data_IF_070966701657
#
_entry.id   IF_070966701657
#
_cell.length_a   1.000
_cell.length_b   1.000
_cell.length_c   1.000
_cell.angle_alpha   90.00
_cell.angle_beta   90.00
_cell.angle_gamma   90.00
#
_symmetry.space_group_name_H-M   'P 1'
#
loop_
_entity.id
_entity.type
_entity.pdbx_description
1 polymer ?
#
# COMPACT_ATOMS: atom_id res chain seq x y z
N UNK A 1 -36.71 28.40 19.23
CA UNK A 1 -36.42 29.60 19.56
C UNK A 1 -37.78 30.42 19.21
N UNK A 2 -39.33 29.90 18.61
CA UNK A 2 -40.34 30.96 18.42
C UNK A 2 -41.53 30.20 19.47
N UNK A 3 -40.98 29.03 19.94
CA UNK A 3 -41.83 28.13 20.98
C UNK A 3 -42.16 28.59 22.80
N UNK A 4 -41.11 30.10 23.09
CA UNK A 4 -41.25 30.40 24.35
C UNK A 4 -42.78 31.23 24.69
N UNK A 5 -43.38 31.26 25.31
CA UNK A 5 -44.85 31.54 25.57
C UNK A 5 -44.16 33.49 25.75
N UNK A 6 -42.79 33.96 25.85
CA UNK A 6 -43.02 34.97 25.91
C UNK A 6 -41.83 35.92 24.83
N UNK A 7 -41.91 34.67 24.17
CA UNK A 7 -41.11 35.45 22.92
C UNK A 7 -41.95 36.67 21.51
N UNK A 8 -41.44 38.22 22.04
CA UNK A 8 -42.48 38.13 21.12
C UNK A 8 -40.93 38.77 19.87
N UNK A 9 -41.26 38.39 18.94
CA UNK A 9 -40.56 38.74 17.67
C UNK A 9 -41.36 40.32 17.04
N UNK A 10 -40.52 41.12 17.32
CA UNK A 10 -40.37 42.43 17.18
C UNK A 10 -40.09 42.67 15.11
N UNK A 11 -39.96 41.74 14.72
CA UNK A 11 -39.13 41.72 13.44
C UNK A 11 -40.51 41.09 13.05
N UNK A 12 -41.22 40.23 13.23
CA UNK A 12 -42.36 39.26 12.49
C UNK A 12 -43.74 39.46 13.18
N UNK A 13 -44.40 39.92 12.06
CA UNK A 13 -46.12 40.54 12.40
C UNK A 13 -46.60 39.13 12.93
N UNK A 14 -47.63 39.20 13.97
CA UNK A 14 -48.27 38.84 14.44
C UNK A 14 -49.16 37.74 13.79
N UNK A 15 -49.73 38.49 12.58
CA UNK A 15 -50.35 37.45 11.44
C UNK A 15 -49.56 36.15 10.93
N UNK A 16 -48.50 36.74 10.43
CA UNK A 16 -47.27 35.89 9.90
C UNK A 16 -46.98 34.73 10.94
N UNK A 17 -46.69 35.77 12.14
CA UNK A 17 -46.38 34.10 13.47
C UNK A 17 -47.40 33.60 13.82
N UNK A 18 -48.69 33.77 13.50
CA UNK A 18 -49.86 32.78 13.32
C UNK A 18 -50.13 31.46 12.08
N UNK A 19 -49.84 32.25 11.24
CA UNK A 19 -49.79 31.66 10.04
C UNK A 19 -48.74 30.61 10.28
N UNK A 20 -47.28 30.70 10.48
CA UNK A 20 -46.20 29.82 10.62
C UNK A 20 -46.23 28.78 11.77
N UNK A 21 -47.22 29.11 12.72
CA UNK A 21 -47.44 28.41 14.04
C UNK A 21 -48.56 27.54 13.58
N UNK A 22 -49.51 27.59 12.86
CA UNK A 22 -50.52 26.65 12.18
C UNK A 22 -49.77 26.02 10.84
N UNK A 23 -49.18 26.45 10.05
CA UNK A 23 -48.28 25.28 9.55
C UNK A 23 -47.27 24.16 10.01
N UNK A 24 -46.59 24.72 11.39
CA UNK A 24 -46.16 23.48 12.17
C UNK A 24 -46.88 22.73 12.90
N UNK A 25 -48.36 22.81 12.92
CA UNK A 25 -49.31 22.11 13.72
C UNK A 25 -50.10 21.13 11.99
N UNK A 26 -49.31 21.23 11.16
CA UNK A 26 -50.14 20.58 10.00
C UNK A 26 -48.78 18.86 10.21
N UNK A 27 -49.55 17.90 9.97
CA UNK A 27 -49.62 16.58 10.21
C UNK A 27 -48.27 16.34 8.75
N UNK A 28 -48.62 17.32 7.60
CA UNK A 28 -47.44 16.87 6.21
C UNK A 28 -45.71 17.57 7.22
N UNK A 29 -46.21 19.02 7.53
CA UNK A 29 -45.03 19.48 8.18
C UNK A 29 -44.30 18.57 9.42
N UNK A 30 -44.91 17.88 10.28
CA UNK A 30 -44.45 17.10 11.56
C UNK A 30 -43.44 16.06 10.91
N UNK A 31 -44.44 15.50 10.01
CA UNK A 31 -43.73 13.99 8.91
C UNK A 31 -42.32 15.03 8.44
N UNK A 32 -43.07 15.63 7.87
CA UNK A 32 -41.49 16.11 7.07
C UNK A 32 -40.33 16.69 7.79
N UNK A 33 -40.61 17.11 8.96
CA UNK A 33 -39.47 17.59 10.08
C UNK A 33 -39.26 16.68 10.74
N UNK A 34 -39.88 15.21 11.13
CA UNK A 34 -39.42 13.98 11.65
C UNK A 34 -38.38 13.11 10.50
N UNK A 35 -39.06 13.42 9.45
CA UNK A 35 -38.14 12.25 8.19
C UNK A 35 -36.68 13.02 7.79
N UNK A 36 -36.60 14.83 8.51
CA UNK A 36 -35.69 15.32 8.04
C UNK A 36 -34.77 15.08 9.40
N UNK A 37 -35.32 14.80 10.64
CA UNK A 37 -34.33 14.20 11.72
C UNK A 37 -33.80 13.01 11.48
N UNK A 38 -34.66 12.48 11.18
CA UNK A 38 -34.07 10.87 10.92
C UNK A 38 -33.35 11.02 9.53
N UNK A 39 -33.28 11.51 9.08
CA UNK A 39 -32.10 11.11 7.73
C UNK A 39 -30.61 11.81 8.52
N UNK A 40 -31.22 13.06 9.24
CA UNK A 40 -29.83 13.66 9.76
C UNK A 40 -29.42 12.73 11.10
N UNK A 41 -30.26 11.71 11.53
CA UNK A 41 -29.89 10.90 12.82
C UNK A 41 -28.85 9.40 12.00
N UNK A 42 -29.50 8.74 10.85
CA UNK A 42 -28.98 7.72 10.35
C UNK A 42 -27.85 7.51 10.66
N UNK A 43 -27.89 6.50 11.89
CA UNK A 43 -26.32 5.69 12.31
C UNK A 43 -25.85 4.70 11.07
N UNK A 44 -26.67 4.15 9.73
CA UNK A 44 -26.16 3.65 8.95
C UNK A 44 -25.64 4.56 7.76
N UNK A 45 -25.63 5.92 7.70
CA UNK A 45 -25.20 6.63 7.13
C UNK A 45 -24.43 7.96 7.64
N UNK A 46 -23.57 7.33 8.36
CA UNK A 46 -22.32 8.71 8.61
C UNK A 46 -21.88 9.17 7.86
N UNK A 47 -22.50 10.78 7.39
CA UNK A 47 -22.16 11.92 6.77
C UNK A 47 -20.92 12.55 7.04
N UNK A 48 -19.62 12.57 6.26
CA UNK A 48 -19.09 13.56 7.06
C UNK A 48 -19.09 15.10 7.43
N UNK A 49 -18.96 15.29 8.78
CA UNK A 49 -19.39 16.81 9.14
C UNK A 49 -18.06 17.82 8.34
N UNK A 50 -19.30 18.74 7.93
CA UNK A 50 -18.39 20.19 7.56
C UNK A 50 -17.92 21.08 8.59
N UNK A 51 -17.40 22.02 8.75
CA UNK A 51 -17.00 22.78 9.73
C UNK A 51 -17.36 24.10 9.25
N UNK A 52 -17.23 24.47 8.55
CA UNK A 52 -17.87 25.97 7.70
C UNK A 52 -19.56 25.96 7.74
N UNK A 53 -20.06 25.57 8.51
CA UNK A 53 -21.16 26.19 8.67
C UNK A 53 -22.13 26.18 7.33
N UNK A 54 -22.48 27.11 6.97
CA UNK A 54 -23.85 27.22 5.63
C UNK A 54 -22.26 28.01 4.67
N UNK A 55 -21.35 27.81 5.02
CA UNK A 55 -20.52 28.40 3.35
C UNK A 55 -20.56 27.15 2.45
N UNK A 56 -20.90 27.80 1.36
CA UNK A 56 -20.61 26.57 0.37
C UNK A 56 -19.35 26.09 -0.32
N UNK A 57 -18.82 24.97 -0.79
CA UNK A 57 -17.94 24.39 -1.03
C UNK A 57 -17.28 25.44 -2.55
N UNK A 58 -17.85 26.07 -3.06
CA UNK A 58 -17.46 26.42 -4.43
C UNK A 58 -17.03 28.53 -3.42
N UNK A 59 -17.70 28.63 -2.43
CA UNK A 59 -17.76 29.87 -1.65
C UNK A 59 -16.14 29.40 -1.10
N UNK A 60 -15.94 28.07 -0.25
CA UNK A 60 -14.15 28.03 0.20
C UNK A 60 -13.42 27.80 -0.89
N UNK A 61 -13.65 27.41 -1.78
CA UNK A 61 -13.03 26.98 -3.34
C UNK A 61 -12.05 29.23 -3.48
N UNK A 62 -12.97 29.56 -3.93
CA UNK A 62 -13.09 31.02 -4.62
C UNK A 62 -11.99 31.67 -3.46
N UNK A 63 -12.32 31.73 -2.10
CA UNK A 63 -11.33 32.30 -0.48
C UNK A 63 -9.90 31.47 -0.57
N UNK A 64 -10.54 29.80 -0.96
CA UNK A 64 -9.03 29.58 -0.98
C UNK A 64 -7.91 30.15 -2.02
N UNK A 65 -8.67 30.19 -3.02
CA UNK A 65 -7.56 30.70 -4.19
C UNK A 65 -7.18 32.03 -4.68
N UNK A 66 -7.86 32.81 -3.55
CA UNK A 66 -7.88 34.16 -3.45
C UNK A 66 -6.63 33.93 -2.23
N UNK A 67 -6.89 33.33 -1.02
CA UNK A 67 -5.08 33.03 -0.15
C UNK A 67 -3.90 32.73 -0.96
N UNK A 68 -4.40 31.49 -1.52
CA UNK A 68 -2.95 30.84 -1.91
C UNK A 68 -2.62 31.78 -3.58
N UNK A 69 -3.54 32.31 -4.07
CA UNK A 69 -2.85 33.28 -5.38
C UNK A 69 -2.60 31.81 -6.55
N UNK A 70 -2.84 31.00 -6.62
CA UNK A 70 -3.07 30.01 -7.24
C UNK A 70 -4.72 29.15 -7.26
N UNK A 71 -4.62 28.62 -8.39
CA UNK A 71 -5.88 27.20 -8.45
C UNK A 71 -5.62 26.27 -7.50
N UNK A 72 -6.56 26.14 -6.46
CA UNK A 72 -6.80 24.83 -5.56
C UNK A 72 -7.44 23.53 -6.20
N UNK A 73 -6.50 22.81 -5.24
CA UNK A 73 -7.60 21.11 -5.68
C UNK A 73 -8.57 20.79 -5.38
N UNK A 74 -9.60 19.92 -5.78
CA UNK A 74 -10.59 19.72 -4.75
C UNK A 74 -9.98 18.76 -3.56
N UNK A 75 -9.04 18.33 -3.51
CA UNK A 75 -8.64 17.41 -2.12
C UNK A 75 -8.13 18.59 -1.07
N UNK A 76 -7.76 19.77 -1.22
CA UNK A 76 -7.20 21.16 -0.20
C UNK A 76 -8.95 21.83 0.21
N UNK A 77 -9.97 21.78 -0.84
CA UNK A 77 -11.15 22.07 -0.11
C UNK A 77 -11.40 21.60 0.60
N UNK A 78 -11.63 20.03 0.05
CA UNK A 78 -12.16 18.97 1.31
C UNK A 78 -11.34 19.30 2.66
N UNK A 79 -10.25 18.98 2.23
CA UNK A 79 -9.56 19.10 3.68
C UNK A 79 -9.57 20.36 4.23
N UNK A 80 -9.88 22.14 4.02
CA UNK A 80 -10.79 23.06 4.73
C UNK A 80 -11.44 22.82 5.02
N UNK A 81 -12.61 22.46 4.76
CA UNK A 81 -14.25 21.99 4.49
C UNK A 81 -14.21 20.69 5.94
N UNK A 82 -13.12 19.69 6.07
CA UNK A 82 -13.55 19.05 7.49
C UNK A 82 -12.67 18.90 8.36
N UNK A 83 -11.37 19.77 8.69
CA UNK A 83 -10.36 20.21 9.58
C UNK A 83 -11.19 21.32 10.37
N UNK A 84 -10.41 21.19 11.76
CA UNK A 84 -10.46 21.98 12.73
C UNK A 84 -9.48 22.93 12.85
N UNK A 85 -9.74 23.55 13.57
CA UNK A 85 -8.36 24.59 13.64
C UNK A 85 -6.68 24.30 14.45
N UNK A 86 -6.96 23.13 14.84
CA UNK A 86 -5.93 22.59 14.80
C UNK A 86 -5.50 21.51 14.28
N UNK A 87 -5.88 21.89 12.81
CA UNK A 87 -5.62 20.77 11.82
C UNK A 87 -5.64 19.39 11.50
N UNK A 88 -6.71 18.72 12.61
CA UNK A 88 -7.21 17.55 12.38
C UNK A 88 -8.74 17.30 11.65
N UNK A 89 -9.00 15.80 11.17
CA UNK A 89 -10.06 16.12 10.87
C UNK A 89 -11.13 16.02 12.03
N UNK A 90 -12.28 16.45 12.12
CA UNK A 90 -13.53 16.51 12.89
C UNK A 90 -14.22 15.28 13.23
N UNK A 91 -14.34 14.66 12.34
CA UNK A 91 -15.07 13.33 12.58
C UNK A 91 -14.16 12.25 11.69
N UNK A 92 -14.67 10.67 11.94
CA UNK A 92 -13.92 9.72 11.58
C UNK A 92 -14.24 9.55 10.13
N UNK A 93 -15.32 9.66 9.53
CA UNK A 93 -16.19 8.95 8.37
C UNK A 93 -15.04 11.01 7.46
N UNK A 94 -14.66 11.45 7.83
CA UNK A 94 -14.47 12.64 7.30
C UNK A 94 -12.63 11.79 7.06
N UNK A 95 -12.15 11.49 7.80
CA UNK A 95 -10.70 10.95 7.82
C UNK A 95 -10.67 9.81 6.95
N UNK A 96 -11.71 9.10 6.92
CA UNK A 96 -11.83 7.60 6.16
C UNK A 96 -11.89 8.29 4.51
N UNK A 97 -12.83 9.25 4.39
CA UNK A 97 -13.11 9.60 3.07
C UNK A 97 -11.76 10.30 2.68
N UNK A 98 -10.73 10.60 3.39
CA UNK A 98 -9.62 11.54 2.96
C UNK A 98 -8.40 10.34 2.76
N UNK A 99 -8.54 9.39 3.29
CA UNK A 99 -7.18 8.31 3.31
C UNK A 99 -7.84 7.12 1.92
N UNK A 100 -8.88 7.09 1.85
CA UNK A 100 -9.79 5.93 1.04
C UNK A 100 -10.18 6.55 -0.40
N UNK A 101 -10.63 7.35 -0.37
CA UNK A 101 -11.21 8.17 -1.55
C UNK A 101 -12.78 8.21 -1.31
N UNK A 102 -13.45 9.12 -1.63
CA UNK A 102 -15.07 9.09 -1.89
C UNK A 102 -15.55 9.36 -2.88
N UNK A 103 -16.26 8.68 -3.67
CA UNK A 103 -17.03 8.66 -5.14
C UNK A 103 -18.76 8.94 -4.59
N UNK A 104 -18.87 10.32 -4.86
CA UNK A 104 -20.16 10.96 -4.91
C UNK A 104 -20.59 11.87 -6.49
N UNK A 105 -21.88 11.31 -7.11
CA UNK A 105 -21.53 12.22 -8.14
C UNK A 105 -20.24 12.80 -9.43
N UNK A 106 -20.15 11.61 -9.19
CA UNK A 106 -19.03 11.71 -10.75
C UNK A 106 -17.62 12.24 -10.12
N UNK A 107 -17.56 13.15 -9.07
CA UNK A 107 -16.71 13.72 -7.82
C UNK A 107 -15.90 12.21 -6.86
N UNK A 108 -14.73 12.54 -7.28
CA UNK A 108 -13.54 12.24 -6.10
C UNK A 108 -13.30 12.98 -5.64
N UNK A 109 -13.35 12.75 -3.68
CA UNK A 109 -13.23 13.56 -2.69
C UNK A 109 -12.00 12.76 -1.92
N UNK A 110 -10.86 13.66 -1.10
CA UNK A 110 -10.69 13.09 0.22
C UNK A 110 -9.50 11.86 -0.48
N UNK A 111 -8.80 11.97 -1.79
CA UNK A 111 -7.72 11.15 -2.01
C UNK A 111 -6.11 12.31 -1.59
N UNK A 112 -6.40 12.95 -1.34
CA UNK A 112 -5.41 14.12 -1.40
C UNK A 112 -4.83 14.44 -2.15
N UNK A 113 -3.45 14.36 -2.14
CA UNK A 113 -2.70 14.37 -3.71
C UNK A 113 -2.79 13.27 -4.61
N UNK A 114 -3.24 11.74 -4.39
CA UNK A 114 -3.23 10.94 -5.64
C UNK A 114 -4.77 11.81 -6.10
N UNK A 115 -5.43 12.58 -5.67
CA UNK A 115 -6.51 12.95 -6.54
C UNK A 115 -6.19 13.66 -7.58
N UNK A 116 -5.09 14.70 -8.11
CA UNK A 116 -4.75 15.03 -8.95
C UNK A 116 -4.72 14.47 -10.74
N UNK A 117 -4.03 12.97 -10.10
CA UNK A 117 -3.91 11.99 -11.15
C UNK A 117 -5.05 11.67 -12.48
N UNK A 118 -6.25 11.58 -10.59
CA UNK A 118 -7.41 10.51 -10.93
C UNK A 118 -8.92 11.77 -11.63
N UNK A 119 -8.69 12.89 -11.64
CA UNK A 119 -9.44 13.79 -12.46
C UNK A 119 -9.08 14.06 -13.69
N UNK A 120 -9.29 13.62 -14.49
CA UNK A 120 -10.33 13.68 -15.84
C UNK A 120 -11.68 13.58 -15.71
N UNK A 121 -12.17 14.68 -15.71
CA UNK A 121 -14.05 14.78 -16.18
C UNK A 121 -14.30 13.97 -17.24
N UNK A 122 -14.43 12.96 -16.99
CA UNK A 122 -14.80 11.81 -17.97
C UNK A 122 -15.89 12.62 -18.96
N UNK A 123 -15.59 12.88 -20.25
CA UNK A 123 -16.35 13.45 -21.44
C UNK A 123 -17.49 12.71 -21.90
N UNK A 124 -18.75 13.27 -21.99
CA UNK A 124 -19.60 12.08 -22.28
C UNK A 124 -19.29 11.63 -23.69
N UNK A 125 -18.15 11.56 -23.98
CA UNK A 125 -17.88 11.18 -25.23
C UNK A 125 -18.02 9.55 -24.80
N UNK A 126 -18.19 8.43 -25.37
CA UNK A 126 -18.35 6.96 -25.27
C UNK A 126 -16.90 7.15 -25.85
N UNK A 127 -16.58 7.41 -27.05
CA UNK A 127 -14.97 6.76 -27.68
C UNK A 127 -13.73 7.30 -26.25
N UNK A 128 -13.58 8.05 -25.65
CA UNK A 128 -12.99 8.70 -24.29
C UNK A 128 -13.18 7.66 -23.30
N UNK A 129 -14.43 6.79 -22.98
CA UNK A 129 -14.46 5.83 -22.75
C UNK A 129 -13.85 4.35 -23.04
N UNK A 130 -14.45 4.65 -23.67
CA UNK A 130 -13.67 2.99 -24.63
C UNK A 130 -12.01 3.35 -24.28
N UNK A 131 -11.78 4.40 -25.09
CA UNK A 131 -10.50 4.65 -24.88
C UNK A 131 -9.53 3.92 -23.39
N UNK A 132 -10.09 4.63 -22.43
CA UNK A 132 -9.91 3.90 -20.87
C UNK A 132 -9.87 3.09 -20.67
N UNK A 133 -10.79 1.90 -20.89
CA UNK A 133 -11.17 1.20 -20.92
C UNK A 133 -10.41 -0.07 -21.64
N UNK A 134 -9.75 0.04 -22.74
CA UNK A 134 -8.96 -0.26 -23.18
C UNK A 134 -7.29 0.02 -23.01
N UNK A 135 -7.29 0.88 -22.61
CA UNK A 135 -6.20 1.04 -21.37
C UNK A 135 -5.87 0.21 -20.34
N UNK A 136 -6.89 0.25 -19.53
CA UNK A 136 -7.00 -0.65 -18.40
C UNK A 136 -7.13 -2.17 -18.39
N UNK A 137 -7.76 -2.87 -19.65
CA UNK A 137 -7.49 -3.90 -20.22
C UNK A 137 -5.82 -4.28 -20.78
N UNK A 138 -5.71 -3.11 -21.13
CA UNK A 138 -4.15 -3.27 -21.69
C UNK A 138 -2.83 -3.71 -20.17
N UNK A 139 -3.07 -2.99 -19.68
CA UNK A 139 -2.46 -2.81 -18.14
C UNK A 139 -2.46 -4.32 -17.22
N UNK A 140 -4.06 -4.57 -17.39
CA UNK A 140 -4.09 -5.87 -17.06
C UNK A 140 -3.46 -6.89 -17.55
N UNK A 141 -3.13 -6.93 -18.74
CA UNK A 141 -2.84 -7.84 -19.52
C UNK A 141 -1.13 -7.60 -19.13
N UNK A 142 -0.42 -6.94 -19.00
CA UNK A 142 0.54 -6.46 -18.92
C UNK A 142 1.17 -7.10 -17.48
N UNK A 143 0.53 -6.95 -16.43
CA UNK A 143 0.87 -7.40 -15.34
C UNK A 143 0.88 -8.88 -15.20
N UNK A 144 -0.10 -9.22 -15.80
CA UNK A 144 -0.85 -10.83 -16.03
C UNK A 144 0.07 -11.59 -16.83
N UNK A 145 0.99 -10.61 -17.85
CA UNK A 145 1.98 -11.41 -18.53
C UNK A 145 3.26 -11.35 -17.50
N UNK A 146 3.70 -9.86 -17.03
CA UNK A 146 5.01 -9.95 -15.93
C UNK A 146 4.87 -10.76 -14.96
N UNK A 147 3.38 -11.43 -14.27
CA UNK A 147 3.40 -12.14 -13.20
C UNK A 147 4.18 -13.77 -14.11
N UNK A 148 3.54 -13.69 -15.12
CA UNK A 148 3.80 -15.59 -15.55
C UNK A 148 5.62 -15.72 -15.91
N UNK A 149 6.28 -14.24 -16.12
CA UNK A 149 7.61 -14.09 -16.78
C UNK A 149 8.09 -14.07 -15.03
N UNK A 150 7.74 -14.11 -14.04
CA UNK A 150 8.35 -13.85 -12.81
C UNK A 150 8.41 -15.05 -11.90
N UNK A 151 6.93 -15.64 -12.34
CA UNK A 151 6.64 -17.03 -11.75
C UNK A 151 7.70 -18.46 -12.85
N UNK A 152 8.24 -18.11 -14.00
CA UNK A 152 8.58 -18.68 -14.82
C UNK A 152 10.43 -18.22 -14.11
N UNK A 153 10.80 -17.13 -14.00
CA UNK A 153 12.08 -17.03 -13.66
C UNK A 153 12.05 -17.52 -11.92
N UNK A 154 11.59 -17.53 -11.43
CA UNK A 154 11.66 -18.18 -10.01
C UNK A 154 11.85 -20.00 -10.20
N UNK A 155 11.36 -20.22 -11.05
CA UNK A 155 11.21 -22.16 -11.56
C UNK A 155 12.65 -22.22 -11.85
N UNK A 156 13.04 -21.22 -12.83
CA UNK A 156 15.01 -21.28 -13.24
C UNK A 156 15.81 -21.15 -12.22
N UNK A 157 15.93 -20.23 -10.93
CA UNK A 157 16.57 -19.36 -10.48
C UNK A 157 16.42 -21.00 -9.15
N UNK A 158 15.38 -21.38 -8.63
CA UNK A 158 15.60 -22.73 -8.07
C UNK A 158 16.17 -24.32 -8.70
N UNK A 159 15.87 -24.78 -9.84
CA UNK A 159 16.71 -25.54 -10.81
C UNK A 159 18.07 -25.11 -10.89
N UNK A 160 18.43 -24.22 -10.79
CA UNK A 160 19.99 -23.61 -11.24
C UNK A 160 20.86 -23.91 -9.85
N UNK A 161 19.79 -23.38 -8.93
CA UNK A 161 20.36 -23.69 -6.88
C UNK A 161 20.10 -24.95 -6.90
N UNK A 162 19.44 -25.88 -7.86
CA UNK A 162 19.29 -27.49 -7.02
C UNK A 162 21.02 -27.70 -8.04
N UNK A 163 20.98 -27.11 -8.98
CA UNK A 163 22.27 -27.96 -10.40
C UNK A 163 23.44 -27.27 -9.18
N UNK A 164 23.45 -26.54 -8.95
CA UNK A 164 24.63 -25.68 -7.73
C UNK A 164 25.30 -26.16 -6.94
N UNK A 165 24.42 -26.83 -5.90
CA UNK A 165 24.32 -27.43 -5.17
C UNK A 165 25.17 -28.62 -5.13
N UNK A 166 24.32 -29.67 -6.11
CA UNK A 166 24.51 -30.77 -6.75
C UNK A 166 26.20 -31.11 -6.94
N UNK A 167 26.58 -29.78 -7.76
CA UNK A 167 27.87 -29.16 -8.84
C UNK A 167 29.02 -28.95 -7.44
N UNK A 168 28.51 -28.36 -6.27
CA UNK A 168 29.42 -28.30 -5.48
C UNK A 168 29.72 -29.31 -4.67
N UNK A 169 28.36 -30.43 -3.83
CA UNK A 169 29.05 -31.44 -3.83
C UNK A 169 29.77 -32.81 -4.03
N UNK A 170 29.85 -32.86 -5.23
CA UNK A 170 30.86 -33.34 -6.73
C UNK A 170 32.02 -32.87 -6.56
N UNK A 171 32.32 -31.21 -6.48
CA UNK A 171 33.48 -30.88 -6.24
C UNK A 171 34.08 -31.41 -5.24
N UNK A 172 33.38 -31.31 -4.04
CA UNK A 172 34.08 -31.96 -2.34
C UNK A 172 34.33 -32.74 -2.83
N UNK A 173 33.66 -33.97 -2.70
CA UNK A 173 34.12 -35.05 -3.01
C UNK A 173 35.44 -35.17 -4.04
N UNK A 174 35.42 -34.54 -5.15
CA UNK A 174 36.92 -35.17 -5.82
C UNK A 174 37.94 -34.35 -5.18
N UNK A 175 37.38 -32.91 -4.75
CA UNK A 175 38.80 -32.18 -3.41
C UNK A 175 39.33 -33.18 -2.46
N UNK A 176 38.05 -34.24 -1.87
CA UNK A 176 38.52 -35.44 -0.96
C UNK A 176 39.41 -36.53 -1.68
N UNK A 177 38.82 -36.67 -2.23
CA UNK A 177 39.69 -37.92 -3.39
C UNK A 177 40.97 -36.98 -3.80
N UNK A 178 41.14 -36.56 -4.37
CA UNK A 178 42.46 -35.58 -4.53
C UNK A 178 43.44 -35.58 -3.65
N UNK A 179 43.07 -35.23 -2.17
CA UNK A 179 43.88 -34.86 -1.54
C UNK A 179 44.37 -36.65 -0.20
N UNK A 180 43.51 -37.69 -0.65
CA UNK A 180 43.68 -38.59 -0.93
C UNK A 180 45.02 -39.65 -1.16
N UNK A 181 44.76 -39.68 -2.62
CA UNK A 181 45.77 -39.58 -3.14
C UNK A 181 47.19 -38.81 -3.36
N UNK A 182 47.17 -37.79 -2.79
CA UNK A 182 48.22 -36.87 -1.97
C UNK A 182 48.97 -37.82 -1.33
N UNK A 183 48.19 -38.00 -0.24
CA UNK A 183 48.75 -38.66 0.73
C UNK A 183 48.89 -40.30 0.62
N UNK A 184 48.25 -40.97 -0.18
CA UNK A 184 48.79 -42.14 -0.30
C UNK A 184 50.11 -41.92 -1.63
N UNK A 185 50.18 -40.83 -2.10
CA UNK A 185 51.65 -40.88 -3.07
C UNK A 185 52.74 -40.45 -2.14
N UNK A 186 52.44 -39.53 -0.94
CA UNK A 186 53.82 -38.87 -0.31
C UNK A 186 53.96 -40.49 0.67
N UNK A 187 52.99 -41.12 1.12
CA UNK A 187 53.46 -42.71 1.96
C UNK A 187 54.29 -43.36 1.08
N UNK A 188 54.17 -43.80 -0.36
CA UNK A 188 54.84 -44.15 -1.30
C UNK A 188 56.49 -43.39 -1.43
N UNK A 189 56.21 -42.63 -1.29
CA UNK A 189 57.89 -41.82 -1.49
C UNK A 189 58.38 -41.62 -0.43
N UNK A 190 58.04 -41.78 0.65
CA UNK A 190 58.00 -41.91 1.94
C UNK A 190 59.07 -43.41 2.14
N UNK A 191 58.29 -44.18 1.93
CA UNK A 191 58.59 -45.52 2.13
C UNK A 191 59.62 -46.44 1.40
N UNK A 192 60.16 -45.76 -0.06
CA UNK A 192 61.13 -46.36 -0.59
C UNK A 192 62.82 -45.68 -0.21
N UNK A 193 62.42 -45.27 0.74
CA UNK A 193 63.94 -44.60 1.46
C UNK A 193 64.50 -45.46 2.68
N UNK A 194 63.90 -46.59 2.96
CA UNK A 194 64.41 -47.51 3.94
C UNK A 194 64.44 -48.77 3.97
N UNK A 195 64.37 -49.02 2.59
CA UNK A 195 64.63 -50.48 1.80
C UNK A 195 65.97 -50.64 1.13
N UNK A 196 67.01 -49.62 1.15
CA UNK A 196 67.92 -49.39 0.03
C UNK A 196 69.19 -49.26 1.48
N UNK A 197 69.24 -49.54 2.01
CA UNK A 197 70.21 -49.50 3.16
C UNK A 197 70.32 -50.54 4.56
N UNK A 198 70.94 -52.10 3.91
CA UNK A 198 71.79 -52.97 4.58
C UNK A 198 72.35 -54.15 3.75
N UNK A 199 73.54 -54.24 2.83
CA UNK A 199 74.16 -54.94 3.04
C UNK A 199 75.87 -55.07 3.74
N UNK A 200 75.79 -56.25 3.99
CA UNK A 200 77.70 -56.47 4.63
C UNK A 200 77.97 -55.55 5.99
N UNK A 201 77.78 -56.44 6.62
CA UNK A 201 78.82 -57.26 7.67
C UNK A 201 78.91 -58.72 8.38
N UNK A 202 80.16 -59.22 7.66
CA UNK A 202 80.11 -60.95 8.10
C UNK A 202 80.90 -60.73 9.25
N UNK A 203 80.93 -61.22 10.33
CA UNK A 203 81.76 -61.27 11.47
C UNK A 203 82.33 -62.85 11.63
N UNK A 204 83.26 -63.56 11.40
CA UNK A 204 83.60 -64.73 11.79
C UNK A 204 85.12 -64.72 12.59
N UNK A 205 85.44 -64.85 13.47
CA UNK A 205 85.70 -64.70 14.74
C UNK A 205 87.41 -65.91 14.78
N UNK A 206 88.78 -65.27 14.63
CA UNK A 206 89.68 -65.86 14.97
C UNK A 206 90.01 -67.08 15.66
N UNK A 207 91.19 -68.18 14.45
CA UNK A 207 91.66 -69.07 15.19
C UNK A 207 92.93 -68.55 15.02
N UNK A 208 93.77 -69.24 16.31
CA UNK A 208 95.18 -68.58 16.86
C UNK A 208 95.71 -70.81 16.37
N UNK A 209 96.49 -70.75 15.46
CA UNK A 209 97.78 -71.74 15.66
C UNK A 209 98.00 -72.74 15.78
N UNK A 210 98.38 -73.17 14.85
CA UNK A 210 99.29 -74.89 15.02
C UNK A 210 100.63 -74.89 14.93
N UNK A 211 101.49 -75.76 16.14
CA UNK A 211 102.07 -77.20 15.71
C UNK A 211 100.57 -78.02 15.60
#
# INVERSE_FOLDING_TARGET
MCTRKNYSATWCAPSIKLHIMKLREKDEFKEKSKQCSLNKKNPEKEMPLHCKGSKSSVKLRIDLEQKLKRKVTVAEVYREAHVNKKQKFVDKTSENVWSVGGWKNGRIYGLGSAANDFYEKPCKDSSVKKARINHVNHLESQVEQVNSENAQLKQQLDETKGVLTATTEKLDQTNQIVKTLQQQMQILLSGHFDVIGTASSTNLPPTPHVP
#
